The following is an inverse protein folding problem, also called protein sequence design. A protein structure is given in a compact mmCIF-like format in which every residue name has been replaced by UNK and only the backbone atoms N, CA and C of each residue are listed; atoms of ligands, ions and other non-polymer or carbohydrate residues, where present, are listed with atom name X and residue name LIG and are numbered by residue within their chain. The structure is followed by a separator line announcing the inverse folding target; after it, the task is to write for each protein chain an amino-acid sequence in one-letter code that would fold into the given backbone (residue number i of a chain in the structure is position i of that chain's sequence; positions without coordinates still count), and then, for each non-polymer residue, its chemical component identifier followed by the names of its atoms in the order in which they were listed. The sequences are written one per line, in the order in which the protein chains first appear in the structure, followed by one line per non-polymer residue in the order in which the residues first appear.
data_IF_423896621120
#
_entry.id   IF_423896621120
#
_cell.length_a   1.000
_cell.length_b   1.000
_cell.length_c   1.000
_cell.angle_alpha   90.00
_cell.angle_beta   90.00
_cell.angle_gamma   90.00
#
_symmetry.space_group_name_H-M   'P 1'
#
loop_
_entity.id
_entity.type
_entity.pdbx_description
1 polymer ?
#
# COMPACT_ATOMS: atom_id res chain seq x y z
N UNK A 1 33.95 2.82 -14.20
CA UNK A 1 33.70 3.72 -13.76
C UNK A 1 33.08 2.55 -12.28
N UNK A 2 33.92 2.59 -11.17
CA UNK A 2 33.24 2.20 -9.59
C UNK A 2 33.68 2.72 -8.51
N UNK A 3 33.84 3.91 -8.59
CA UNK A 3 34.53 4.53 -7.54
C UNK A 3 33.10 5.06 -7.08
N UNK A 4 31.75 4.21 -6.63
CA UNK A 4 30.53 4.79 -5.74
C UNK A 4 31.46 4.66 -4.41
N UNK A 5 31.53 6.26 -4.07
CA UNK A 5 31.70 5.86 -2.47
C UNK A 5 30.33 5.77 -1.60
N UNK A 6 30.30 4.45 -1.09
CA UNK A 6 28.88 4.07 -0.30
C UNK A 6 28.08 5.61 0.48
N UNK A 7 27.32 5.53 0.74
CA UNK A 7 26.42 6.80 1.11
C UNK A 7 27.09 7.04 2.76
N UNK A 8 26.80 7.72 3.57
CA UNK A 8 26.84 7.98 4.84
C UNK A 8 25.82 8.52 5.10
N UNK A 9 26.50 8.09 6.85
CA UNK A 9 24.83 8.66 7.65
C UNK A 9 23.93 9.57 7.66
N UNK A 10 24.15 10.68 7.03
CA UNK A 10 23.38 11.73 6.29
C UNK A 10 22.34 11.56 5.66
N UNK A 11 22.19 10.32 5.12
CA UNK A 11 21.14 9.79 4.62
C UNK A 11 19.69 9.66 5.05
N UNK A 12 20.02 9.29 6.68
CA UNK A 12 19.35 9.33 7.84
C UNK A 12 18.37 9.98 8.77
N UNK A 13 19.08 11.14 8.44
CA UNK A 13 18.76 12.61 8.87
C UNK A 13 17.78 13.20 8.47
N UNK A 14 16.75 13.90 9.08
CA UNK A 14 15.81 14.27 8.82
C UNK A 14 14.87 15.43 9.89
N UNK A 15 14.58 16.83 9.68
CA UNK A 15 14.11 17.58 10.09
C UNK A 15 13.01 17.09 10.37
N UNK A 16 12.59 17.29 11.69
CA UNK A 16 11.44 16.85 12.59
C UNK A 16 9.95 17.13 11.39
N UNK A 17 9.88 18.50 10.84
CA UNK A 17 8.42 18.99 10.24
C UNK A 17 8.53 18.33 8.64
N UNK A 18 9.69 17.43 8.18
CA UNK A 18 9.74 16.85 6.95
C UNK A 18 9.21 15.28 7.49
N UNK A 19 9.57 14.46 7.84
CA UNK A 19 9.26 13.10 8.27
C UNK A 19 7.61 12.76 8.05
N UNK A 20 6.59 13.63 8.72
CA UNK A 20 5.48 13.27 8.63
C UNK A 20 4.69 13.73 6.85
N UNK A 21 4.84 15.06 5.70
CA UNK A 21 4.55 14.42 4.55
C UNK A 21 5.56 13.76 3.57
N UNK A 22 6.89 13.51 3.92
CA UNK A 22 7.79 12.40 3.40
C UNK A 22 6.49 10.71 3.24
N UNK A 23 6.64 10.63 4.77
CA UNK A 23 6.35 9.44 5.29
C UNK A 23 4.52 9.33 4.36
N UNK A 24 3.82 10.32 4.41
CA UNK A 24 2.36 10.75 3.57
C UNK A 24 2.49 10.20 1.94
N UNK A 25 3.45 11.02 1.68
CA UNK A 25 3.23 10.71 0.22
C UNK A 25 4.31 9.71 0.04
N UNK A 26 4.68 8.68 0.48
CA UNK A 26 5.50 7.49 0.12
C UNK A 26 4.67 6.35 0.05
N UNK A 27 3.60 5.96 1.34
CA UNK A 27 3.18 4.98 2.16
C UNK A 27 2.38 4.94 0.93
N UNK A 28 1.50 5.46 -0.01
CA UNK A 28 0.92 4.51 -0.32
C UNK A 28 1.51 3.54 -2.21
N UNK A 29 2.72 4.01 -2.00
CA UNK A 29 3.79 3.15 -3.10
C UNK A 29 4.29 1.89 -2.17
N UNK A 30 4.22 1.88 -1.12
CA UNK A 30 4.91 0.88 -0.57
C UNK A 30 4.28 -0.51 -0.69
N UNK A 31 4.78 -1.21 -0.05
CA UNK A 31 4.60 -2.55 -0.07
C UNK A 31 3.66 -3.36 0.81
N UNK A 32 3.79 -2.10 2.58
CA UNK A 32 2.76 -2.51 3.22
C UNK A 32 1.36 -1.82 2.63
N UNK A 33 1.35 -0.84 2.36
CA UNK A 33 -0.08 -0.13 1.90
C UNK A 33 -0.29 -1.05 0.52
N UNK A 34 0.21 -1.66 0.23
CA UNK A 34 -0.41 -2.95 -1.36
C UNK A 34 -0.99 -3.94 -0.49
N UNK A 35 -0.24 -4.10 0.88
CA UNK A 35 -0.63 -5.50 1.79
C UNK A 35 -1.92 -5.55 2.27
N UNK A 36 -1.82 -3.82 2.84
CA UNK A 36 -3.15 -3.46 3.89
C UNK A 36 -4.52 -3.33 3.27
N UNK A 37 -4.20 -2.55 1.93
CA UNK A 37 -5.19 -2.41 1.15
C UNK A 37 -5.67 -3.28 0.60
N UNK A 38 -5.31 -4.47 0.46
CA UNK A 38 -5.78 -5.92 0.07
C UNK A 38 -6.36 -6.26 1.00
N UNK A 39 -5.75 -6.69 2.40
CA UNK A 39 -6.70 -6.62 3.42
C UNK A 39 -8.00 -6.31 3.87
N UNK A 40 -8.11 -5.07 3.61
CA UNK A 40 -9.17 -4.10 3.68
C UNK A 40 -10.23 -4.78 2.53
N UNK A 41 -9.39 -4.34 1.72
CA UNK A 41 -10.43 -4.87 0.46
C UNK A 41 -11.21 -6.11 0.69
N UNK A 42 -10.77 -7.23 1.15
CA UNK A 42 -10.84 -8.52 1.29
C UNK A 42 -11.82 -8.38 2.77
N UNK A 43 -11.88 -7.79 3.56
CA UNK A 43 -12.44 -7.64 5.00
C UNK A 43 -13.60 -6.70 4.83
N UNK A 44 -13.87 -5.65 3.90
CA UNK A 44 -14.80 -5.06 3.26
C UNK A 44 -15.83 -6.01 2.35
N UNK A 45 -15.67 -7.17 1.94
CA UNK A 45 -15.92 -8.28 0.72
C UNK A 45 -16.09 -7.54 -0.34
N UNK A 46 -15.12 -6.49 -0.91
CA UNK A 46 -15.14 -6.41 -2.35
C UNK A 46 -14.34 -7.09 -3.27
N UNK A 47 -13.77 -7.91 -2.91
CA UNK A 47 -12.90 -8.41 -4.28
C UNK A 47 -14.01 -10.06 -4.48
N UNK A 48 -13.96 -9.97 -5.58
CA UNK A 48 -14.72 -11.45 -6.41
C UNK A 48 -14.08 -12.30 -5.73
N UNK A 49 -14.97 -13.26 -4.90
CA UNK A 49 -15.23 -14.73 -4.81
C UNK A 49 -15.63 -15.80 -5.72
N UNK A 50 -14.55 -16.85 -5.99
CA UNK A 50 -14.89 -17.78 -6.96
C UNK A 50 -15.60 -18.80 -6.11
N UNK A 51 -15.81 -19.08 -5.15
CA UNK A 51 -16.61 -20.39 -4.93
C UNK A 51 -17.08 -19.67 -3.27
N UNK A 52 -18.59 -19.27 -3.80
CA UNK A 52 -19.76 -18.37 -2.35
C UNK A 52 -19.02 -20.00 -1.01
N UNK A 53 -19.13 -19.17 0.21
CA UNK A 53 -18.76 -20.04 1.25
C UNK A 53 -17.82 -20.20 1.91
N UNK A 54 -16.53 -20.21 0.77
CA UNK A 54 -15.16 -20.62 0.93
C UNK A 54 -14.55 -19.22 0.77
N UNK A 55 -13.19 -19.26 1.55
CA UNK A 55 -12.18 -17.84 1.38
C UNK A 55 -11.52 -18.31 -0.25
N UNK A 56 -11.27 -17.30 -0.93
CA UNK A 56 -10.40 -17.00 -1.93
C UNK A 56 -9.07 -17.45 -1.51
N UNK A 57 -8.17 -17.71 -2.17
CA UNK A 57 -6.46 -18.33 -2.01
C UNK A 57 -6.31 -16.67 -2.14
N UNK A 58 -4.52 -16.94 -1.19
CA UNK A 58 -4.25 -15.44 -1.41
C UNK A 58 -3.49 -15.02 -2.33
N UNK A 59 -3.08 -16.13 -3.14
CA UNK A 59 -2.59 -15.07 -4.53
C UNK A 59 -4.09 -14.89 -5.50
N UNK A 60 -5.12 -15.11 -5.31
CA UNK A 60 -6.05 -14.40 -6.61
C UNK A 60 -6.87 -13.01 -5.63
N UNK A 61 -6.87 -12.89 -4.22
CA UNK A 61 -6.97 -11.92 -3.70
C UNK A 61 -5.68 -11.03 -3.56
N UNK A 62 -4.43 -11.35 -3.92
CA UNK A 62 -2.95 -10.58 -4.66
C UNK A 62 -3.92 -9.71 -5.73
N UNK A 63 -3.77 -11.11 -6.67
CA UNK A 63 -4.41 -10.64 -8.24
C UNK A 63 -5.41 -9.77 -7.99
N UNK A 64 -6.94 -10.14 -7.15
CA UNK A 64 -7.78 -8.96 -7.33
C UNK A 64 -7.50 -7.71 -6.53
N UNK A 65 -6.68 -7.93 -5.63
CA UNK A 65 -6.69 -6.36 -4.93
C UNK A 65 -5.67 -5.72 -5.35
N UNK A 66 -4.69 -5.97 -6.36
CA UNK A 66 -3.81 -5.03 -6.99
C UNK A 66 -4.45 -4.56 -8.22
N UNK A 67 -5.34 -5.28 -9.38
CA UNK A 67 -6.25 -4.52 -10.21
C UNK A 67 -7.25 -3.75 -9.55
N UNK A 68 -7.58 -3.90 -8.62
CA UNK A 68 -8.62 -3.18 -8.11
C UNK A 68 -7.55 -1.86 -7.90
N UNK A 69 -6.26 -1.62 -6.72
CA UNK A 69 -6.01 -0.48 -6.75
C UNK A 69 -5.48 0.08 -7.86
N UNK A 70 -4.68 -0.45 -9.12
CA UNK A 70 -4.29 -0.16 -10.27
C UNK A 70 -5.85 1.43 -10.61
N UNK A 71 -7.12 0.91 -10.07
CA UNK A 71 -8.39 1.70 -10.62
C UNK A 71 -8.25 2.95 -9.20
N UNK A 72 -8.64 2.48 -8.14
CA UNK A 72 -8.82 2.85 -6.67
C UNK A 72 -7.53 3.97 -6.63
N UNK A 73 -6.59 4.02 -7.31
CA UNK A 73 -5.72 5.38 -7.55
C UNK A 73 -5.88 6.78 -7.90
N UNK A 74 -6.82 6.26 -8.68
CA UNK A 74 -7.53 7.36 -9.37
C UNK A 74 -8.42 8.07 -8.57
N UNK A 75 -8.89 7.40 -7.53
CA UNK A 75 -10.18 8.13 -6.74
C UNK A 75 -9.45 7.82 -5.06
N UNK A 76 -8.59 9.39 -4.99
CA UNK A 76 -8.17 9.09 -3.68
C UNK A 76 -8.98 9.19 -2.55
N UNK A 77 -10.13 9.52 -2.35
CA UNK A 77 -11.67 9.51 -1.58
C UNK A 77 -11.89 8.12 -1.73
N UNK A 78 -11.64 6.97 -2.35
CA UNK A 78 -11.81 5.58 -2.44
C UNK A 78 -12.07 5.22 -1.22
N UNK A 79 -12.96 4.50 -0.48
CA UNK A 79 -13.46 4.43 1.10
C UNK A 79 -11.85 3.45 1.51
N UNK A 80 -11.78 2.24 0.62
CA UNK A 80 -10.51 1.32 0.67
C UNK A 80 -9.15 2.00 0.76
N UNK A 81 -9.24 3.17 -0.11
CA UNK A 81 -7.51 3.59 -0.01
C UNK A 81 -7.43 4.46 1.32
N UNK A 82 -8.27 5.01 1.90
CA UNK A 82 -8.44 5.91 3.15
C UNK A 82 -7.85 5.09 4.18
N UNK A 83 -8.67 3.86 4.34
CA UNK A 83 -8.98 3.03 5.43
C UNK A 83 -6.84 2.35 5.12
N UNK A 84 -6.90 2.03 4.73
CA UNK A 84 -5.49 1.32 3.95
C UNK A 84 -4.16 2.11 4.51
N UNK A 85 -4.36 4.13 4.17
CA UNK A 85 -3.84 4.61 4.67
C UNK A 85 -3.76 4.60 5.97
N UNK A 86 -5.06 4.87 6.79
CA UNK A 86 -5.06 4.48 8.26
C UNK A 86 -5.07 3.40 9.18
N UNK A 87 -4.52 2.32 8.44
CA UNK A 87 -3.82 1.52 9.30
C UNK A 87 -2.34 1.50 8.75
N UNK A 88 -1.44 1.81 8.21
CA UNK A 88 -0.47 2.38 7.98
C UNK A 88 0.07 3.31 8.70
N UNK A 89 -0.55 4.35 8.76
CA UNK A 89 -0.08 5.89 9.86
C UNK A 89 -0.36 5.27 11.35
#
# INVERSE_FOLDING_TARGET
DTDDTAPGADIFVFEPDEIEPLVTAEVSSSALFASRFRECAARALLLPRRHPGKRSPLWHQRQRAAQLLDVARNYPDFPIVLEAVRECL
#
